data_IF_142066332429
#
_entry.id   IF_142066332429
#
_cell.length_a   1.000
_cell.length_b   1.000
_cell.length_c   1.000
_cell.angle_alpha   90.00
_cell.angle_beta   90.00
_cell.angle_gamma   90.00
#
_symmetry.space_group_name_H-M   'P 1'
#
loop_
_entity.id
_entity.type
_entity.pdbx_description
1 polymer ?
#
# COMPACT_ATOMS: atom_id res chain seq x y z
N UNK A 1 31.40 -14.51 9.03
CA UNK A 1 29.92 -13.53 8.69
C UNK A 1 29.70 -14.18 8.14
N UNK A 2 28.45 -15.16 8.29
CA UNK A 2 27.25 -15.27 7.55
C UNK A 2 26.02 -15.03 7.04
N UNK A 3 26.81 -14.53 5.48
CA UNK A 3 26.05 -14.05 4.55
C UNK A 3 24.39 -14.85 4.36
N UNK A 4 23.00 -14.99 5.06
CA UNK A 4 21.93 -15.60 4.50
C UNK A 4 21.01 -14.64 3.85
N UNK A 5 20.83 -16.02 2.18
CA UNK A 5 20.25 -15.06 1.28
C UNK A 5 19.40 -15.48 1.67
N UNK A 6 18.84 -14.41 2.07
CA UNK A 6 16.89 -13.59 2.12
C UNK A 6 16.07 -13.78 0.96
N UNK A 7 15.30 -15.02 0.80
CA UNK A 7 14.22 -15.23 -0.01
C UNK A 7 13.39 -14.25 0.03
N UNK A 8 13.00 -13.41 -1.05
CA UNK A 8 11.93 -12.21 -1.20
C UNK A 8 10.96 -12.85 -1.89
N UNK A 9 9.83 -13.07 -1.39
CA UNK A 9 8.33 -13.87 -2.15
C UNK A 9 7.70 -12.36 -3.10
N UNK A 10 7.35 -13.06 -3.92
CA UNK A 10 6.66 -11.51 -5.11
C UNK A 10 5.09 -12.13 -5.16
N UNK A 11 4.06 -11.08 -5.26
CA UNK A 11 3.07 -11.79 -5.09
C UNK A 11 2.38 -10.78 -6.06
N UNK A 12 1.70 -11.53 -6.81
CA UNK A 12 0.61 -10.68 -7.76
C UNK A 12 -0.69 -10.50 -7.63
N UNK A 13 -1.09 -9.61 -7.21
CA UNK A 13 -2.50 -9.49 -6.72
C UNK A 13 -3.85 -9.21 -7.06
N UNK A 14 -3.34 -7.83 -8.29
CA UNK A 14 -4.61 -7.58 -9.54
C UNK A 14 -3.96 -6.74 -10.36
N UNK A 15 -4.52 -6.56 -11.70
CA UNK A 15 -4.22 -5.50 -12.27
C UNK A 15 -5.71 -5.15 -13.46
N UNK A 16 -5.63 -4.32 -13.98
CA UNK A 16 -6.63 -4.03 -14.75
C UNK A 16 -7.55 -4.28 -14.42
N UNK A 17 -8.80 -4.85 -15.25
CA UNK A 17 -9.77 -5.13 -14.95
C UNK A 17 -10.00 -5.93 -13.13
N UNK A 18 -9.41 -6.21 -13.16
CA UNK A 18 -9.15 -6.53 -11.80
C UNK A 18 -7.83 -6.10 -10.88
N UNK A 19 -8.23 -5.07 -10.71
CA UNK A 19 -7.45 -3.97 -9.93
C UNK A 19 -7.74 -3.65 -8.63
N UNK A 20 -6.82 -3.61 -7.27
CA UNK A 20 -7.31 -3.80 -6.07
C UNK A 20 -8.15 -2.56 -5.27
N UNK A 21 -9.40 -2.42 -4.79
CA UNK A 21 -9.79 -1.35 -3.78
C UNK A 21 -8.09 -0.96 -2.54
N UNK A 22 -8.10 0.48 -2.65
CA UNK A 22 -7.41 1.15 -1.82
C UNK A 22 -7.06 0.21 -0.36
N UNK A 23 -8.56 0.13 -0.03
CA UNK A 23 -8.39 -0.50 1.60
C UNK A 23 -7.91 -2.22 1.37
N UNK A 24 -8.22 -3.00 0.57
CA UNK A 24 -8.28 -4.69 0.65
C UNK A 24 -6.85 -4.50 0.28
N UNK A 25 -6.00 -3.92 -0.58
CA UNK A 25 -4.62 -3.41 -0.49
C UNK A 25 -3.95 -3.22 0.78
N UNK A 26 -4.27 -2.30 1.51
CA UNK A 26 -3.80 -1.72 2.69
C UNK A 26 -4.12 -2.91 3.64
N UNK A 27 -4.89 -3.47 3.68
CA UNK A 27 -5.45 -4.49 4.51
C UNK A 27 -4.77 -5.92 4.27
N UNK A 28 -4.25 -6.39 3.05
CA UNK A 28 -3.09 -7.29 3.00
C UNK A 28 -1.77 -6.77 2.95
N UNK A 29 -1.22 -5.66 2.99
CA UNK A 29 -0.06 -5.10 3.60
C UNK A 29 0.16 -5.42 5.12
N UNK A 30 -0.54 -4.70 6.02
CA UNK A 30 -1.09 -5.06 7.55
C UNK A 30 -1.28 -6.84 7.75
N UNK A 31 -1.56 -7.31 7.12
CA UNK A 31 -1.92 -8.99 7.41
C UNK A 31 -0.13 -9.27 6.65
N UNK A 32 0.66 -9.14 5.90
CA UNK A 32 1.31 -9.41 5.33
C UNK A 32 2.61 -8.76 6.38
N UNK A 33 2.59 -7.67 6.91
CA UNK A 33 3.73 -7.31 7.84
C UNK A 33 3.94 -8.10 8.94
N UNK A 34 2.07 -8.81 9.61
CA UNK A 34 2.19 -9.42 10.97
C UNK A 34 2.90 -10.46 10.47
N UNK A 35 2.93 -11.15 9.36
CA UNK A 35 3.46 -12.42 9.21
C UNK A 35 4.75 -12.00 9.06
N UNK A 36 5.51 -11.39 8.51
CA UNK A 36 7.11 -10.99 8.30
C UNK A 36 7.82 -10.65 9.60
N UNK A 37 7.11 -9.91 10.53
CA UNK A 37 7.08 -9.90 11.91
C UNK A 37 7.26 -10.68 12.78
N UNK A 38 6.54 -12.25 12.82
CA UNK A 38 6.62 -13.80 13.04
C UNK A 38 7.22 -14.50 12.42
N UNK A 39 8.16 -13.93 11.39
CA UNK A 39 9.69 -14.68 10.93
C UNK A 39 9.50 -15.22 9.51
N UNK A 40 8.23 -14.88 8.88
CA UNK A 40 8.06 -14.68 7.38
C UNK A 40 9.04 -14.48 6.42
N UNK A 41 8.73 -14.56 4.87
CA UNK A 41 9.79 -13.80 3.92
C UNK A 41 9.87 -12.73 3.91
N UNK A 42 10.68 -11.69 3.33
CA UNK A 42 10.32 -10.43 2.73
C UNK A 42 9.26 -10.77 1.68
N UNK A 43 8.30 -10.17 1.64
CA UNK A 43 7.17 -9.86 0.78
C UNK A 43 7.31 -8.61 -0.12
N UNK A 44 6.78 -8.66 -1.61
CA UNK A 44 6.52 -7.50 -2.55
C UNK A 44 5.17 -8.14 -3.17
N UNK A 45 4.36 -7.11 -2.95
CA UNK A 45 3.15 -6.89 -3.06
C UNK A 45 3.40 -6.09 -4.63
N UNK A 46 3.06 -6.95 -6.02
CA UNK A 46 2.44 -5.99 -7.36
C UNK A 46 1.46 -6.39 -7.43
N UNK A 47 1.12 -4.83 -7.36
CA UNK A 47 -0.86 -4.09 -7.71
C UNK A 47 -0.92 -3.34 -8.41
N UNK A 48 -2.48 -2.89 -9.17
CA UNK A 48 -2.85 -1.94 -9.35
C UNK A 48 -4.05 -1.60 -8.54
N UNK A 49 -4.33 0.25 -8.48
CA UNK A 49 -5.07 0.53 -7.35
C UNK A 49 -6.50 0.64 -8.69
N UNK A 50 -7.61 0.87 -7.97
CA UNK A 50 -8.93 1.67 -8.70
C UNK A 50 -8.52 3.02 -8.09
N UNK A 51 -8.68 3.94 -9.46
CA UNK A 51 -8.86 4.69 -9.08
C UNK A 51 -9.00 5.80 -7.65
N UNK A 52 -8.22 6.63 -6.64
CA UNK A 52 -7.82 6.88 -5.79
C UNK A 52 -7.02 7.72 -5.43
N UNK A 53 -7.52 9.05 -4.44
CA UNK A 53 -6.31 9.75 -3.81
C UNK A 53 -6.26 9.28 -2.54
N UNK A 54 -4.97 9.70 -2.17
CA UNK A 54 -4.30 9.18 -0.81
C UNK A 54 -3.91 10.34 -0.16
N UNK A 55 -4.31 10.78 0.91
CA UNK A 55 -3.47 11.69 1.75
C UNK A 55 -2.79 11.23 2.85
N UNK A 56 -1.17 11.67 2.87
CA UNK A 56 -0.02 10.98 3.74
C UNK A 56 -0.38 12.23 5.15
N UNK A 57 0.44 12.08 5.82
CA UNK A 57 0.67 12.64 7.05
C UNK A 57 1.06 14.15 6.67
N UNK A 58 1.28 14.57 5.63
CA UNK A 58 1.95 15.99 5.58
C UNK A 58 0.81 16.63 4.34
N UNK A 59 -0.55 16.28 4.11
CA UNK A 59 -1.14 16.62 3.35
C UNK A 59 -2.14 18.05 4.12
N UNK A 60 -2.47 19.50 3.54
CA UNK A 60 -3.13 20.31 3.93
C UNK A 60 -4.19 20.18 3.07
N UNK A 61 -5.30 20.99 4.03
CA UNK A 61 -6.87 21.07 3.03
C UNK A 61 -6.85 21.42 2.30
N UNK A 62 -6.14 22.24 1.85
CA UNK A 62 -5.65 22.97 0.27
C UNK A 62 -5.47 22.37 -0.43
N UNK A 63 -4.64 21.14 -0.24
CA UNK A 63 -4.43 20.07 -1.18
C UNK A 63 -4.99 19.18 -1.53
N UNK A 64 -6.27 19.07 -1.34
CA UNK A 64 -7.30 18.03 -1.29
C UNK A 64 -8.46 18.95 -2.51
N UNK A 65 -9.00 17.76 -3.12
CA UNK A 65 -9.75 17.83 -4.43
C UNK A 65 -11.14 18.78 -3.88
N UNK A 66 -11.31 19.62 -4.70
CA UNK A 66 -12.46 20.64 -4.60
C UNK A 66 -13.90 20.17 -5.07
N UNK A 67 -14.11 19.29 -5.94
CA UNK A 67 -14.97 18.91 -6.21
C UNK A 67 -15.65 17.54 -5.72
N UNK A 68 -15.57 17.12 -4.18
CA UNK A 68 -15.64 16.30 -3.00
C UNK A 68 -15.22 15.01 -3.57
N UNK A 69 -14.55 14.61 -4.75
CA UNK A 69 -13.54 13.01 -4.79
C UNK A 69 -13.04 12.82 -3.18
N UNK A 70 -13.78 11.60 -3.43
CA UNK A 70 -13.19 11.17 -2.08
C UNK A 70 -11.37 10.93 -1.77
N UNK A 71 -11.18 11.09 -0.66
CA UNK A 71 -9.75 10.94 -0.65
C UNK A 71 -9.39 9.88 0.61
N UNK A 72 -8.36 9.02 0.88
CA UNK A 72 -8.41 8.28 1.81
C UNK A 72 -7.18 8.80 2.73
N UNK A 73 -7.31 8.81 3.79
CA UNK A 73 -6.29 9.46 4.76
C UNK A 73 -6.00 8.33 5.22
N UNK A 74 -4.00 8.19 4.80
CA UNK A 74 -3.37 7.03 5.40
C UNK A 74 -1.96 7.32 6.37
N UNK A 75 -1.52 6.72 6.67
CA UNK A 75 -0.47 6.34 7.50
C UNK A 75 1.25 7.03 7.23
N UNK A 76 1.08 6.89 6.06
CA UNK A 76 2.38 6.83 5.22
C UNK A 76 3.17 8.48 4.95
N UNK A 77 4.61 8.60 4.93
CA UNK A 77 4.82 10.38 4.68
C UNK A 77 4.11 10.24 3.85
N UNK A 78 4.66 12.06 3.53
CA UNK A 78 4.36 12.38 2.36
C UNK A 78 3.14 13.68 1.94
N UNK A 79 2.71 13.84 1.05
CA UNK A 79 1.55 14.43 0.53
C UNK A 79 0.47 13.95 -0.06
N UNK A 80 -0.80 14.49 -0.45
CA UNK A 80 -1.74 13.94 -1.29
C UNK A 80 -1.09 13.36 -2.64
N UNK A 81 -1.62 12.25 -3.27
CA UNK A 81 -0.99 12.16 -4.38
C UNK A 81 -2.50 11.24 -5.17
#
# INVERSE_FOLDING_TARGET
MSVTEATVVVEHVGFGPDAVAYQDGWDLQRATHERVVDGGPDTVLLLEHLAVYTAGRRTEDAERPLDATPVVDVDRGGKIT
#
